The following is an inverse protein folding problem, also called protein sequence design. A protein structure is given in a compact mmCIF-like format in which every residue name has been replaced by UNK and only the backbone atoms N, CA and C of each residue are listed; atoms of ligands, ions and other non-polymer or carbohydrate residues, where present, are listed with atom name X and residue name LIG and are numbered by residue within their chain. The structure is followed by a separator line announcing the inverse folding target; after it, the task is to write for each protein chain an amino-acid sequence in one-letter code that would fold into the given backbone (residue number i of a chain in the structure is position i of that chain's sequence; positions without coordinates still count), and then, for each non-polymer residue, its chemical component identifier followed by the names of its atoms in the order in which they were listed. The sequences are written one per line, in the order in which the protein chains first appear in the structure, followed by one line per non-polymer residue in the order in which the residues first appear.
data_IF_189893543703
#
_entry.id   IF_189893543703
#
_cell.length_a   1.000
_cell.length_b   1.000
_cell.length_c   1.000
_cell.angle_alpha   90.00
_cell.angle_beta   90.00
_cell.angle_gamma   90.00
#
_symmetry.space_group_name_H-M   'P 1'
#
loop_
_entity.id
_entity.type
_entity.pdbx_description
1 polymer ?
#
# COMPACT_ATOMS: atom_id res chain seq x y z
N UNK A 1 -20.79 -5.07 -4.96
CA UNK A 1 -20.97 -4.28 -5.51
C UNK A 1 -22.04 -3.27 -4.95
N UNK A 2 -21.78 -3.55 -3.47
CA UNK A 2 -22.25 -2.58 -2.01
C UNK A 2 -21.77 -2.16 -1.22
N UNK A 3 -20.44 -2.42 -1.66
CA UNK A 3 -19.20 -2.50 -0.57
C UNK A 3 -19.19 -1.18 0.51
N UNK A 4 -19.78 -0.15 -0.33
CA UNK A 4 -20.09 1.66 0.56
C UNK A 4 -20.41 2.12 1.76
N UNK A 5 -21.39 1.38 1.98
CA UNK A 5 -22.58 2.27 2.36
C UNK A 5 -23.24 1.57 3.75
N UNK A 6 -22.59 0.27 4.15
CA UNK A 6 -23.07 -0.26 6.25
C UNK A 6 -21.78 -0.08 6.31
N UNK A 7 -20.71 -0.25 6.16
CA UNK A 7 -19.51 -0.88 6.96
C UNK A 7 -18.91 0.21 7.50
N UNK A 8 -19.11 1.65 7.68
CA UNK A 8 -19.09 3.46 7.75
C UNK A 8 -18.68 2.88 9.88
N UNK A 9 -19.31 1.78 10.77
CA UNK A 9 -19.42 1.95 11.59
C UNK A 9 -18.86 0.95 12.82
N UNK A 10 -18.50 -0.02 11.88
CA UNK A 10 -17.81 -1.14 12.82
C UNK A 10 -15.87 -1.17 12.63
N UNK A 11 -15.20 -1.57 13.41
CA UNK A 11 -13.77 -1.76 12.57
C UNK A 11 -13.73 -3.04 12.00
N UNK A 12 -12.58 -2.93 10.95
CA UNK A 12 -12.24 -3.78 10.21
C UNK A 12 -12.08 -4.90 10.53
N UNK A 13 -11.84 -5.33 11.67
CA UNK A 13 -12.20 -7.08 11.98
C UNK A 13 -13.44 -7.55 11.96
N UNK A 14 -14.47 -7.00 13.01
CA UNK A 14 -16.24 -7.11 12.88
C UNK A 14 -16.25 -7.14 11.18
N UNK A 15 -15.94 -6.41 9.99
CA UNK A 15 -16.27 -5.74 8.70
C UNK A 15 -16.05 -7.61 8.35
N UNK A 16 -14.94 -8.50 8.45
CA UNK A 16 -15.05 -9.83 7.65
C UNK A 16 -15.41 -11.17 8.36
N UNK A 17 -16.22 -11.14 9.71
CA UNK A 17 -16.63 -11.86 10.39
C UNK A 17 -17.67 -11.79 10.31
N UNK A 18 -18.69 -10.26 9.68
CA UNK A 18 -19.86 -10.07 9.68
C UNK A 18 -19.96 -10.26 8.01
N UNK A 19 -18.94 -9.58 6.89
CA UNK A 19 -19.23 -10.18 5.26
C UNK A 19 -19.62 -11.95 5.67
N UNK A 20 -18.25 -12.81 6.65
CA UNK A 20 -18.63 -13.90 6.05
C UNK A 20 -20.22 -14.20 6.57
N UNK A 21 -21.22 -14.05 7.10
CA UNK A 21 -22.04 -14.17 7.60
C UNK A 21 -23.27 -13.28 6.91
N UNK A 22 -23.02 -12.04 5.91
CA UNK A 22 -23.73 -11.81 5.39
C UNK A 22 -23.58 -12.13 3.93
N UNK A 23 -22.56 -12.61 3.46
CA UNK A 23 -22.93 -13.70 1.88
C UNK A 23 -23.47 -14.65 1.94
N UNK A 24 -23.19 -15.29 3.29
CA UNK A 24 -24.35 -16.65 3.48
C UNK A 24 -25.84 -15.96 3.40
N UNK A 25 -26.14 -15.06 3.92
CA UNK A 25 -27.50 -14.60 4.54
C UNK A 25 -28.17 -14.28 3.10
N UNK A 26 -29.47 -14.70 2.67
CA UNK A 26 -30.63 -14.60 2.29
C UNK A 26 -30.49 -13.11 1.18
N UNK A 27 -30.90 -12.41 2.01
CA UNK A 27 -30.65 -10.65 2.05
C UNK A 27 -29.35 -9.81 2.36
N UNK A 28 -28.40 -10.50 2.13
CA UNK A 28 -27.15 -10.09 2.51
C UNK A 28 -26.45 -8.99 3.88
N UNK A 29 -27.46 -9.19 4.49
CA UNK A 29 -27.38 -8.71 6.16
C UNK A 29 -27.02 -9.37 7.20
N UNK A 30 -25.96 -9.29 7.48
CA UNK A 30 -25.28 -9.99 8.73
C UNK A 30 -25.45 -9.55 10.50
N UNK A 31 -26.29 -10.28 11.07
CA UNK A 31 -26.00 -9.74 12.49
C UNK A 31 -24.92 -11.06 13.48
N UNK A 32 -23.92 -10.07 14.41
CA UNK A 32 -23.46 -10.69 14.88
C UNK A 32 -23.34 -11.10 16.27
N UNK A 33 -23.87 -11.58 17.13
CA UNK A 33 -23.57 -11.58 18.43
C UNK A 33 -22.33 -12.36 19.31
N UNK A 34 -22.28 -12.90 20.45
CA UNK A 34 -21.37 -13.70 20.69
C UNK A 34 -21.86 -15.14 20.63
N UNK A 35 -23.17 -15.62 20.62
CA UNK A 35 -23.68 -16.53 20.72
C UNK A 35 -23.56 -17.36 19.16
N UNK A 36 -23.82 -15.97 18.34
CA UNK A 36 -24.05 -16.21 16.97
C UNK A 36 -22.48 -16.70 16.02
N UNK A 37 -21.34 -15.83 17.08
CA UNK A 37 -19.99 -16.05 16.77
C UNK A 37 -19.59 -17.53 17.06
N UNK A 38 -19.76 -17.89 17.93
CA UNK A 38 -19.66 -19.20 18.52
C UNK A 38 -20.39 -20.25 17.79
N UNK A 39 -21.10 -19.96 17.08
CA UNK A 39 -22.39 -21.12 16.44
C UNK A 39 -21.77 -20.92 15.12
N UNK A 40 -21.52 -19.90 14.24
CA UNK A 40 -21.03 -20.03 13.04
C UNK A 40 -19.82 -19.73 12.81
N UNK A 41 -18.99 -18.70 13.40
CA UNK A 41 -17.80 -18.13 12.61
C UNK A 41 -16.64 -19.13 13.62
N UNK A 42 -17.06 -19.61 14.88
CA UNK A 42 -16.01 -20.32 15.53
C UNK A 42 -15.28 -21.42 14.68
N UNK A 43 -15.85 -22.33 13.93
CA UNK A 43 -15.57 -22.83 13.46
C UNK A 43 -15.64 -23.16 11.94
N UNK A 44 -15.84 -22.03 11.07
CA UNK A 44 -15.77 -21.51 9.95
C UNK A 44 -14.57 -21.72 9.92
N UNK A 45 -14.33 -22.37 8.38
CA UNK A 45 -13.20 -22.51 7.36
C UNK A 45 -12.72 -22.48 6.04
N UNK A 46 -12.34 -21.96 5.06
CA UNK A 46 -10.74 -21.71 5.76
C UNK A 46 -10.66 -20.56 6.59
N UNK A 47 -9.14 -20.91 7.97
CA UNK A 47 -9.08 -19.77 8.51
C UNK A 47 -8.36 -18.42 7.91
N UNK A 48 -8.06 -18.57 6.14
CA UNK A 48 -7.66 -17.79 5.37
C UNK A 48 -8.95 -16.69 4.66
N UNK A 49 -9.90 -16.99 5.48
CA UNK A 49 -10.98 -16.13 4.88
C UNK A 49 -10.99 -15.11 6.28
N UNK A 50 -10.64 -15.19 7.26
CA UNK A 50 -10.58 -14.53 8.73
C UNK A 50 -9.42 -13.19 7.99
N UNK A 51 -9.74 -12.07 8.53
CA UNK A 51 -9.22 -10.88 8.31
C UNK A 51 -7.62 -11.27 9.08
N UNK A 52 -6.72 -11.01 8.36
CA UNK A 52 -5.08 -10.68 8.78
C UNK A 52 -4.43 -11.91 9.01
N UNK A 53 -5.29 -13.34 8.72
CA UNK A 53 -4.88 -14.74 8.75
C UNK A 53 -4.40 -14.96 7.54
N UNK A 54 -3.33 -14.66 6.68
CA UNK A 54 -2.92 -15.15 5.35
C UNK A 54 -2.80 -15.80 4.98
N UNK A 55 -2.36 -17.19 4.18
CA UNK A 55 -1.86 -18.50 3.67
C UNK A 55 -0.79 -18.36 4.94
N UNK A 56 0.30 -17.48 4.95
CA UNK A 56 1.47 -17.71 6.06
C UNK A 56 1.35 -17.82 7.17
N UNK A 57 0.28 -17.10 7.84
CA UNK A 57 -0.30 -17.55 9.71
C UNK A 57 -0.86 -18.74 9.36
N UNK A 58 -2.19 -19.27 8.37
CA UNK A 58 -2.75 -20.41 8.16
C UNK A 58 -2.00 -21.70 8.56
N UNK A 59 -0.71 -21.55 8.35
CA UNK A 59 0.31 -22.72 7.60
C UNK A 59 0.66 -23.08 8.91
N UNK A 60 1.24 -21.97 9.58
CA UNK A 60 1.83 -22.34 10.96
C UNK A 60 0.61 -22.01 12.26
N UNK A 61 -0.42 -22.18 12.00
CA UNK A 61 -1.34 -23.04 12.86
C UNK A 61 -1.70 -23.88 12.89
N UNK A 62 -1.65 -24.39 11.60
CA UNK A 62 -1.96 -26.22 11.01
C UNK A 62 -1.21 -26.29 11.72
N UNK A 63 0.32 -26.38 12.01
CA UNK A 63 1.12 -27.07 12.39
C UNK A 63 0.72 -27.19 14.42
N UNK A 64 0.17 -26.39 14.79
CA UNK A 64 -0.33 -26.70 15.96
C UNK A 64 -2.03 -27.18 16.27
N UNK A 65 -2.70 -27.85 14.80
CA UNK A 65 -3.70 -28.50 14.83
C UNK A 65 -4.86 -27.49 14.66
N UNK A 66 -4.81 -26.12 15.16
CA UNK A 66 -5.85 -25.51 14.85
C UNK A 66 -6.13 -25.04 13.08
N UNK A 67 -7.38 -25.40 12.72
CA UNK A 67 -7.81 -25.16 11.32
C UNK A 67 -9.20 -24.17 11.49
N UNK A 68 -9.45 -24.17 12.46
CA UNK A 68 -10.32 -22.70 12.70
C UNK A 68 -10.36 -22.03 14.39
N UNK A 69 -11.23 -20.60 14.26
CA UNK A 69 -10.86 -19.83 15.42
C UNK A 69 -10.92 -20.92 16.51
N UNK A 70 -11.85 -21.36 16.93
CA UNK A 70 -11.75 -22.96 18.19
C UNK A 70 -10.87 -23.13 18.19
N UNK A 71 -10.10 -23.74 17.49
CA UNK A 71 -8.53 -24.73 17.40
C UNK A 71 -7.39 -23.10 17.73
N UNK A 72 -7.54 -22.33 17.30
CA UNK A 72 -6.30 -21.31 18.21
C UNK A 72 -6.79 -21.42 19.29
N UNK A 73 -8.07 -21.43 20.16
CA UNK A 73 -8.15 -20.74 21.11
C UNK A 73 -7.82 -21.94 22.02
N UNK A 74 -7.67 -23.40 21.56
CA UNK A 74 -6.98 -24.31 22.52
C UNK A 74 -5.23 -24.56 22.59
N UNK A 75 -4.67 -23.44 21.90
CA UNK A 75 -3.28 -23.14 21.81
C UNK A 75 -2.94 -22.37 22.81
N UNK A 76 -2.32 -22.88 24.09
CA UNK A 76 -1.76 -22.00 25.18
C UNK A 76 -1.06 -20.79 24.41
N UNK A 77 -1.18 -19.47 25.10
CA UNK A 77 -1.18 -18.28 24.68
C UNK A 77 0.47 -17.87 24.37
N UNK A 78 1.38 -18.60 25.35
CA UNK A 78 2.95 -18.24 25.26
C UNK A 78 3.11 -19.37 24.07
N UNK A 79 2.91 -20.04 23.71
CA UNK A 79 3.29 -20.77 21.89
C UNK A 79 2.87 -19.71 20.87
N UNK A 80 1.60 -18.94 20.89
CA UNK A 80 1.12 -18.32 20.26
C UNK A 80 2.00 -16.81 19.95
N UNK A 81 2.71 -16.65 20.81
CA UNK A 81 3.52 -15.49 21.42
C UNK A 81 4.56 -15.22 20.94
N UNK A 82 4.90 -16.66 21.12
CA UNK A 82 6.62 -17.00 20.61
C UNK A 82 6.68 -17.20 19.40
N UNK A 83 5.51 -17.46 18.46
CA UNK A 83 5.58 -17.92 17.31
C UNK A 83 5.13 -16.69 16.11
N UNK A 84 4.49 -16.00 17.12
CA UNK A 84 4.18 -14.45 16.11
C UNK A 84 4.04 -13.46 16.87
N UNK A 85 4.76 -13.07 17.60
CA UNK A 85 5.37 -11.78 18.74
C UNK A 85 4.14 -11.38 19.16
N UNK A 86 4.14 -9.75 18.75
CA UNK A 86 3.24 -9.23 19.24
C UNK A 86 1.82 -9.34 18.41
N UNK A 87 1.91 -10.37 17.05
CA UNK A 87 0.69 -9.89 16.27
C UNK A 87 -0.03 -11.00 16.73
N UNK A 88 0.59 -11.93 17.69
CA UNK A 88 -0.60 -12.87 18.52
C UNK A 88 -1.50 -12.65 19.30
N UNK A 89 -1.56 -11.43 20.26
CA UNK A 89 -2.27 -10.88 20.56
C UNK A 89 -3.84 -10.43 19.88
N UNK A 90 -3.88 -9.90 18.17
CA UNK A 90 -4.73 -10.22 17.20
C UNK A 90 -5.61 -11.45 16.85
N UNK A 91 -4.34 -12.17 16.84
CA UNK A 91 -5.04 -13.49 16.56
C UNK A 91 -5.56 -14.14 17.73
N UNK A 92 -5.43 -14.27 19.07
CA UNK A 92 -5.99 -14.18 20.44
C UNK A 92 -7.37 -13.60 20.59
N UNK A 93 -7.38 -12.27 20.10
CA UNK A 93 -8.73 -11.53 20.19
C UNK A 93 -9.49 -11.95 19.20
N UNK A 94 -9.18 -12.56 18.03
CA UNK A 94 -9.98 -12.57 17.34
C UNK A 94 -10.70 -14.15 17.39
N UNK A 95 -9.94 -14.98 17.95
CA UNK A 95 -10.53 -16.04 18.10
C UNK A 95 -11.44 -16.58 19.43
N UNK A 96 -11.42 -15.46 20.03
CA UNK A 96 -12.02 -15.22 21.29
C UNK A 96 -13.27 -14.60 20.84
N UNK A 97 -13.73 -13.70 19.71
CA UNK A 97 -14.57 -13.11 19.21
C UNK A 97 -14.42 -11.63 19.80
N UNK A 98 -13.23 -11.03 20.52
CA UNK A 98 -12.78 -9.89 20.92
C UNK A 98 -12.73 -8.70 19.69
N UNK A 99 -13.04 -7.29 19.93
CA UNK A 99 -12.62 -6.38 19.29
C UNK A 99 -11.83 -5.22 20.23
N UNK A 100 -10.92 -5.13 20.52
CA UNK A 100 -10.61 -3.66 21.78
C UNK A 100 -10.79 -3.15 20.74
N UNK A 101 -10.64 -2.85 19.70
CA UNK A 101 -10.40 -1.19 18.79
C UNK A 101 -11.80 -0.42 19.09
N UNK A 102 -11.72 0.22 19.24
CA UNK A 102 -13.21 0.96 18.75
C UNK A 102 -12.85 2.56 18.06
N UNK A 103 -14.09 2.67 16.93
CA UNK A 103 -14.23 3.50 16.28
C UNK A 103 -13.66 5.37 16.88
N UNK A 104 -12.91 5.04 17.61
CA UNK A 104 -12.78 6.76 18.24
C UNK A 104 -11.16 6.38 18.13
N UNK A 105 -11.03 5.13 18.53
CA UNK A 105 -9.45 4.55 18.26
C UNK A 105 -9.03 4.90 16.68
N UNK A 106 -9.65 4.14 15.72
CA UNK A 106 -9.32 4.52 14.60
C UNK A 106 -9.61 6.23 13.74
N UNK A 107 -10.26 6.77 14.64
CA UNK A 107 -10.37 8.11 14.02
C UNK A 107 -9.32 8.63 14.67
N UNK A 108 -8.79 8.68 16.27
CA UNK A 108 -7.36 8.80 17.13
C UNK A 108 -5.96 8.48 15.87
N UNK A 109 -6.25 7.44 15.45
CA UNK A 109 -5.29 6.75 14.61
C UNK A 109 -4.19 7.65 13.74
N UNK A 110 -2.76 7.96 13.98
CA UNK A 110 -2.12 8.86 13.25
C UNK A 110 -0.72 7.72 12.66
N UNK A 111 -0.98 7.06 11.70
CA UNK A 111 0.61 6.07 11.12
C UNK A 111 1.25 7.16 10.81
N UNK A 112 2.38 6.60 11.84
CA UNK A 112 3.77 7.14 11.37
C UNK A 112 4.31 6.18 10.03
N UNK A 113 4.20 7.14 8.77
CA UNK A 113 4.55 6.72 7.51
C UNK A 113 5.83 6.54 7.63
N UNK A 114 6.82 5.21 7.48
CA UNK A 114 8.15 4.93 7.31
C UNK A 114 8.54 4.68 5.93
N UNK A 115 7.58 4.66 5.26
CA UNK A 115 7.33 4.31 3.61
C UNK A 115 6.49 5.20 3.14
N UNK A 116 6.11 5.32 1.72
CA UNK A 116 4.91 5.17 0.49
C UNK A 116 5.42 4.72 -0.34
N UNK A 117 4.48 3.81 -0.99
CA UNK A 117 4.49 3.04 -2.25
C UNK A 117 3.58 3.11 -3.08
N UNK A 118 3.41 3.21 -4.48
CA UNK A 118 2.58 3.03 -5.51
C UNK A 118 2.95 1.76 -6.66
N UNK A 119 1.70 1.19 -6.12
CA UNK A 119 1.94 -0.47 -7.13
C UNK A 119 0.62 -0.44 -8.20
N UNK A 120 0.61 -1.22 -9.53
CA UNK A 120 -0.14 -1.24 -10.16
C UNK A 120 0.09 -1.98 -11.31
N UNK A 121 -1.18 -2.93 -11.65
CA UNK A 121 -1.36 -4.10 -12.94
C UNK A 121 -1.43 -3.11 -13.77
N UNK A 122 -0.92 -3.22 -15.08
CA UNK A 122 -1.01 -2.41 -15.90
C UNK A 122 -2.17 -3.44 -16.87
N UNK A 123 -2.59 -2.02 -17.22
CA UNK A 123 -4.40 -2.04 -18.53
C UNK A 123 -3.69 -3.20 -19.26
N UNK A 124 -2.77 -3.77 -20.05
CA UNK A 124 -2.15 -4.33 -21.15
C UNK A 124 -0.91 -5.04 -20.37
N UNK A 125 -0.31 -5.59 -21.14
CA UNK A 125 0.98 -5.81 -21.84
C UNK A 125 2.07 -4.84 -22.09
N UNK A 126 3.06 -4.77 -21.37
CA UNK A 126 4.51 -3.27 -21.61
C UNK A 126 5.24 -3.46 -22.03
N UNK A 127 5.87 -2.84 -23.36
CA UNK A 127 7.33 -3.51 -23.52
C UNK A 127 7.92 -2.42 -22.47
N UNK A 128 9.18 -2.82 -22.42
CA UNK A 128 10.30 -2.04 -21.36
C UNK A 128 10.17 -0.41 -21.61
N UNK A 129 10.55 -0.05 -22.80
CA UNK A 129 10.39 1.10 -23.31
C UNK A 129 8.83 2.00 -22.45
N UNK A 130 7.89 1.30 -23.29
CA UNK A 130 6.25 1.82 -22.51
C UNK A 130 5.94 1.75 -21.32
N UNK A 131 6.43 0.79 -20.35
CA UNK A 131 5.93 1.03 -18.39
C UNK A 131 7.42 2.20 -18.40
N UNK A 132 8.26 2.60 -18.50
CA UNK A 132 8.73 4.09 -18.39
C UNK A 132 7.70 5.15 -18.04
N UNK A 133 6.95 5.27 -18.94
CA UNK A 133 5.81 6.19 -18.50
C UNK A 133 4.95 6.08 -17.07
N UNK A 134 4.45 4.98 -16.99
CA UNK A 134 4.05 5.16 -15.47
C UNK A 134 4.60 5.08 -14.83
N UNK A 135 5.60 4.27 -14.86
CA UNK A 135 7.11 4.56 -13.80
C UNK A 135 7.09 5.75 -13.64
N UNK A 136 7.27 6.95 -14.05
CA UNK A 136 7.57 8.48 -13.90
C UNK A 136 6.51 8.92 -13.60
N UNK A 137 4.90 8.40 -14.01
CA UNK A 137 3.86 8.92 -13.04
C UNK A 137 3.76 8.93 -11.93
N UNK A 138 4.27 6.90 -11.19
CA UNK A 138 3.93 6.57 -9.49
C UNK A 138 5.38 7.90 -9.21
N UNK A 139 6.43 7.92 -9.49
CA UNK A 139 7.50 9.03 -8.88
C UNK A 139 6.87 10.34 -8.54
N UNK A 140 6.26 11.09 -9.49
CA UNK A 140 5.54 12.24 -10.02
C UNK A 140 4.53 11.79 -8.14
N UNK A 141 3.44 11.16 -8.62
CA UNK A 141 2.80 10.97 -7.54
C UNK A 141 2.98 10.68 -5.94
N UNK A 142 4.15 10.13 -6.11
CA UNK A 142 4.84 9.91 -4.55
C UNK A 142 5.40 11.20 -3.87
N UNK A 143 6.30 12.12 -5.11
CA UNK A 143 6.82 13.32 -4.59
C UNK A 143 5.90 13.97 -4.15
N UNK A 144 4.70 14.19 -4.86
CA UNK A 144 3.49 14.75 -4.67
C UNK A 144 3.04 14.38 -3.10
N UNK A 145 2.92 12.89 -2.67
CA UNK A 145 2.67 12.54 -1.63
C UNK A 145 3.61 13.07 -0.39
N UNK A 146 4.77 12.91 -0.82
CA UNK A 146 6.18 13.32 0.42
C UNK A 146 6.16 14.99 0.50
N UNK A 147 5.32 15.94 -0.30
CA UNK A 147 5.50 16.88 0.04
C UNK A 147 4.15 17.60 1.15
N UNK A 148 3.18 16.35 0.63
CA UNK A 148 2.10 16.85 1.58
C UNK A 148 2.25 16.06 3.22
N UNK A 149 3.43 15.62 3.04
CA UNK A 149 3.77 14.76 5.11
C UNK A 149 4.87 15.55 5.31
N UNK A 150 5.36 16.93 4.19
CA UNK A 150 7.03 17.21 4.36
C UNK A 150 7.92 16.36 4.48
N UNK A 151 8.33 14.78 3.97
CA UNK A 151 8.78 13.96 4.02
C UNK A 151 9.73 14.24 3.09
N UNK A 152 10.91 13.28 2.91
CA UNK A 152 11.64 13.49 2.07
C UNK A 152 12.66 11.93 2.66
N UNK A 153 13.51 11.48 1.23
CA UNK A 153 13.69 10.04 1.33
C UNK A 153 15.09 9.90 0.90
N UNK A 154 15.79 8.87 1.05
CA UNK A 154 16.96 8.60 1.04
C UNK A 154 17.05 7.15 0.21
N UNK A 155 15.68 6.51 0.22
CA UNK A 155 15.91 4.82 0.14
C UNK A 155 14.92 4.96 -0.92
N UNK A 156 14.97 3.97 -2.01
CA UNK A 156 14.11 3.68 -3.48
C UNK A 156 14.36 2.30 -3.81
N UNK A 157 12.93 1.43 -4.19
CA UNK A 157 12.47 0.67 -4.02
C UNK A 157 12.07 0.38 -5.33
N UNK A 158 12.13 -0.85 -6.57
CA UNK A 158 11.15 -0.83 -7.71
C UNK A 158 10.67 -2.17 -7.81
N UNK A 159 9.97 -2.27 -7.76
CA UNK A 159 9.47 -4.18 -8.38
C UNK A 159 8.80 -3.71 -9.56
N UNK A 160 9.14 -5.13 -10.13
CA UNK A 160 8.90 -5.94 -11.56
C UNK A 160 7.98 -7.03 -11.70
N UNK A 161 6.96 -6.73 -12.05
CA UNK A 161 6.58 -8.21 -12.80
C UNK A 161 5.96 -8.07 -14.18
N UNK A 162 5.95 -9.71 -14.61
CA UNK A 162 6.21 -9.80 -16.68
C UNK A 162 4.98 -10.58 -16.18
N UNK A 163 4.63 -10.52 -17.50
CA UNK A 163 3.18 -11.10 -18.03
C UNK A 163 3.25 -12.42 -18.12
N UNK A 164 4.77 -13.31 -18.33
CA UNK A 164 5.16 -14.57 -18.31
C UNK A 164 4.70 -15.23 -16.70
N UNK A 165 3.36 -15.81 -16.40
CA UNK A 165 3.09 -16.44 -15.10
C UNK A 165 4.51 -17.12 -14.12
N UNK A 166 4.94 -17.65 -15.56
CA UNK A 166 6.78 -18.71 -14.80
C UNK A 166 7.91 -18.12 -14.47
N UNK A 167 7.74 -16.72 -14.99
CA UNK A 167 8.80 -16.08 -14.64
C UNK A 167 8.09 -15.12 -13.13
N UNK A 168 9.64 -15.25 -12.13
CA UNK A 168 9.74 -14.69 -10.86
C UNK A 168 9.63 -12.43 -11.30
N UNK A 169 8.86 -12.22 -10.35
CA UNK A 169 9.22 -11.06 -10.47
C UNK A 169 10.67 -10.57 -10.16
N UNK A 170 10.90 -8.92 -10.70
CA UNK A 170 12.18 -9.12 -10.24
C UNK A 170 11.85 -7.46 -9.48
N UNK A 171 13.47 -7.09 -9.31
CA UNK A 171 12.99 -5.46 -8.23
C UNK A 171 14.54 -5.19 -7.61
N UNK A 172 14.70 -3.84 -7.18
CA UNK A 172 15.89 -3.41 -6.47
C UNK A 172 15.45 -2.88 -5.49
N UNK A 173 16.58 -2.55 -4.43
CA UNK A 173 16.47 -1.03 -3.55
C UNK A 173 17.97 -0.17 -3.95
N UNK A 174 17.67 0.88 -3.71
CA UNK A 174 19.02 1.47 -3.64
C UNK A 174 19.07 3.21 -2.95
N UNK A 175 19.57 3.02 -1.90
CA UNK A 175 20.38 4.47 -1.04
C UNK A 175 20.63 4.98 -1.57
N UNK A 176 20.40 6.08 -1.58
CA UNK A 176 20.91 7.41 -2.28
C UNK A 176 21.78 8.34 -0.52
N UNK A 177 22.55 9.06 -1.52
CA UNK A 177 23.56 9.87 -0.82
C UNK A 177 23.03 10.45 -0.11
N UNK A 178 22.08 11.13 -0.34
CA UNK A 178 21.01 12.47 0.50
C UNK A 178 19.65 12.56 0.44
N UNK A 179 19.31 13.01 1.41
CA UNK A 179 17.66 12.98 1.59
C UNK A 179 17.33 13.93 0.63
N UNK A 180 16.11 13.75 -0.23
CA UNK A 180 15.31 14.42 -0.97
C UNK A 180 14.11 14.32 -1.30
N UNK A 181 13.23 15.35 -1.97
CA UNK A 181 11.84 15.53 -2.34
C UNK A 181 11.79 15.94 -4.24
N UNK A 182 13.24 15.94 -4.93
CA UNK A 182 13.23 16.43 -6.15
C UNK A 182 12.87 15.62 -6.73
N UNK A 183 11.81 15.90 -7.58
CA UNK A 183 11.14 14.55 -8.92
C UNK A 183 12.28 14.26 -9.36
N UNK A 184 13.07 15.42 -9.95
CA UNK A 184 14.66 14.59 -10.94
C UNK A 184 15.01 13.86 -10.51
N UNK A 185 15.69 14.02 -9.49
CA UNK A 185 16.18 13.00 -8.62
C UNK A 185 16.22 11.69 -8.52
N UNK A 186 14.89 11.77 -7.96
CA UNK A 186 13.70 10.25 -7.76
C UNK A 186 13.49 9.84 -8.97
N UNK A 187 13.48 10.42 -9.87
CA UNK A 187 13.14 9.87 -11.15
C UNK A 187 14.31 9.11 -12.05
N UNK A 188 15.21 10.04 -11.69
CA UNK A 188 16.44 9.76 -12.70
C UNK A 188 16.98 8.24 -11.81
N UNK A 189 17.11 8.52 -10.62
CA UNK A 189 17.47 6.87 -9.31
C UNK A 189 16.55 6.15 -9.92
N UNK A 190 15.32 6.18 -10.02
CA UNK A 190 13.97 5.21 -10.65
C UNK A 190 14.09 4.42 -11.66
N UNK A 191 14.10 5.18 -12.68
CA UNK A 191 14.05 4.35 -14.29
C UNK A 191 15.51 4.07 -14.26
N UNK A 192 16.84 4.74 -13.41
CA UNK A 192 18.08 4.14 -13.33
C UNK A 192 18.22 2.69 -12.64
N UNK A 193 17.24 2.44 -11.47
CA UNK A 193 17.42 1.56 -10.98
C UNK A 193 16.19 0.20 -11.81
N UNK A 194 15.17 0.75 -12.07
CA UNK A 194 13.93 -0.27 -13.44
C UNK A 194 14.99 -0.84 -14.34
N UNK A 195 15.51 0.12 -14.69
CA UNK A 195 16.99 -0.34 -16.13
C UNK A 195 18.05 -1.59 -15.56
N UNK A 196 18.36 -1.75 -14.47
CA UNK A 196 18.87 -2.98 -13.47
C UNK A 196 18.37 -3.93 -13.34
N UNK A 197 17.27 -4.00 -13.03
CA UNK A 197 16.68 -5.00 -12.88
C UNK A 197 15.38 -5.56 -13.97
N UNK A 198 15.37 -4.50 -15.44
CA UNK A 198 14.54 -5.37 -15.58
C UNK A 198 14.91 -5.99 -17.44
N UNK A 199 14.40 -7.35 -17.52
CA UNK A 199 14.43 -7.87 -18.42
C UNK A 199 13.68 -7.30 -19.38
N UNK A 200 14.51 -6.77 -20.41
CA UNK A 200 14.23 -5.57 -21.59
C UNK A 200 13.44 -6.50 -22.47
N UNK A 201 13.97 -7.73 -22.30
CA UNK A 201 13.08 -8.72 -23.81
C UNK A 201 11.67 -9.19 -23.03
N UNK A 202 10.79 -8.99 -22.06
CA UNK A 202 10.05 -9.77 -21.62
C UNK A 202 9.21 -8.79 -21.28
N UNK A 203 7.82 -9.07 -21.45
CA UNK A 203 6.78 -8.25 -21.07
C UNK A 203 6.41 -7.82 -19.55
N UNK A 204 5.99 -6.52 -19.09
CA UNK A 204 5.51 -6.35 -18.17
C UNK A 204 3.93 -5.96 -17.91
N UNK A 205 3.87 -6.87 -16.52
CA UNK A 205 2.32 -6.82 -16.02
C UNK A 205 1.83 -6.05 -14.77
N UNK A 206 3.10 -6.01 -14.43
CA UNK A 206 3.07 -5.00 -13.22
C UNK A 206 4.44 -3.95 -12.80
N UNK A 207 4.12 -3.22 -11.91
CA UNK A 207 5.37 -2.25 -11.51
C UNK A 207 5.24 -1.57 -10.28
N UNK A 208 5.89 -1.15 -9.60
CA UNK A 208 5.52 -0.48 -8.16
C UNK A 208 6.95 0.11 -8.04
N UNK A 209 6.92 0.92 -7.51
CA UNK A 209 7.77 1.96 -7.00
C UNK A 209 7.34 2.18 -4.74
N UNK A 210 8.56 2.46 -4.36
CA UNK A 210 8.34 2.72 -2.99
C UNK A 210 9.34 3.51 -2.82
N UNK A 211 9.60 4.46 -1.89
CA UNK A 211 10.25 5.01 -1.15
C UNK A 211 9.96 5.40 0.34
N UNK A 212 11.48 4.57 1.16
CA UNK A 212 11.30 4.54 2.33
C UNK A 212 12.47 5.40 3.09
N UNK A 213 12.45 4.98 4.60
CA UNK A 213 13.52 5.53 5.08
C UNK A 213 13.10 7.26 5.26
N UNK A 214 11.70 7.46 5.23
CA UNK A 214 10.89 8.46 5.07
C UNK A 214 11.36 9.15 6.28
N UNK A 215 11.60 10.97 6.85
CA UNK A 215 12.22 11.53 7.68
C UNK A 215 11.48 12.61 7.17
N UNK A 216 11.12 13.75 8.30
CA UNK A 216 10.37 14.87 8.24
C UNK A 216 11.59 16.11 7.56
N UNK A 217 11.47 16.85 6.62
CA UNK A 217 12.42 17.73 6.16
C UNK A 217 13.22 18.39 7.00
N UNK A 218 12.22 19.30 7.89
CA UNK A 218 12.86 19.72 9.20
C UNK A 218 13.92 19.23 10.06
N UNK A 219 13.95 17.80 10.12
CA UNK A 219 14.98 16.78 10.82
C UNK A 219 16.20 16.62 9.86
N UNK A 220 16.41 17.12 8.83
CA UNK A 220 17.70 17.04 7.98
C UNK A 220 18.68 18.09 8.24
N UNK A 221 19.53 17.94 8.76
CA UNK A 221 20.39 19.41 8.74
C UNK A 221 20.44 19.93 7.48
N UNK A 222 20.67 21.17 7.29
CA UNK A 222 21.28 21.89 6.12
C UNK A 222 22.54 21.91 6.30
N UNK A 223 23.75 21.09 5.49
CA UNK A 223 24.88 21.23 5.16
C UNK A 223 24.97 22.62 4.12
N UNK A 224 25.39 23.54 4.92
CA UNK A 224 25.67 24.77 3.94
C UNK A 224 26.89 24.66 3.25
N UNK A 225 26.87 23.68 2.20
CA UNK A 225 28.45 23.85 1.45
C UNK A 225 28.15 24.77 0.13
N UNK A 226 29.45 25.47 0.54
CA UNK A 226 29.78 26.65 -0.52
C UNK A 226 29.50 26.61 -2.15
N UNK A 227 29.57 25.35 -2.15
CA UNK A 227 29.54 24.76 -3.78
C UNK A 227 28.14 24.17 -4.40
N UNK A 228 27.12 24.07 -3.39
CA UNK A 228 25.83 23.54 -3.28
C UNK A 228 24.65 24.71 -3.65
N UNK A 229 25.15 25.71 -3.44
CA UNK A 229 24.19 27.08 -3.36
C UNK A 229 23.45 26.82 -5.56
N UNK A 230 24.15 26.14 -5.97
CA UNK A 230 23.09 26.09 -7.27
C UNK A 230 22.31 25.37 -7.20
N UNK A 231 22.81 23.86 -6.61
CA UNK A 231 21.88 23.07 -6.88
C UNK A 231 20.27 22.81 -6.10
N UNK A 232 20.49 23.72 -4.72
CA UNK A 232 19.70 23.98 -3.75
C UNK A 232 18.40 25.05 -4.18
N UNK A 233 19.21 25.78 -5.05
CA UNK A 233 18.27 26.66 -5.75
C UNK A 233 17.32 26.26 -7.08
N UNK A 234 17.66 25.48 -7.70
CA UNK A 234 17.01 24.38 -8.77
C UNK A 234 16.31 23.47 -8.04
N UNK A 235 16.50 22.51 -6.75
CA UNK A 235 15.50 22.00 -6.19
C UNK A 235 14.25 22.67 -5.36
N UNK A 236 14.50 23.86 -4.86
CA UNK A 236 13.39 24.55 -4.44
C UNK A 236 12.78 25.27 -5.50
N UNK A 237 13.24 25.67 -6.54
CA UNK A 237 12.54 26.13 -7.88
C UNK A 237 11.37 24.79 -8.33
N UNK A 238 12.08 23.79 -8.33
CA UNK A 238 11.00 22.82 -8.61
C UNK A 238 10.15 22.24 -7.75
N UNK A 239 10.50 22.39 -5.85
CA UNK A 239 9.45 21.88 -5.15
C UNK A 239 8.26 22.91 -5.20
N UNK A 240 8.09 24.44 -5.43
CA UNK A 240 7.90 25.41 -5.57
C UNK A 240 6.75 24.91 -6.33
N UNK A 241 6.88 24.54 -8.06
CA UNK A 241 6.30 23.88 -9.23
C UNK A 241 5.52 22.91 -8.88
N UNK A 242 6.21 21.89 -8.06
CA UNK A 242 5.10 20.68 -7.02
C UNK A 242 4.09 21.30 -6.20
N UNK A 243 4.50 22.21 -5.58
CA UNK A 243 3.50 22.97 -4.34
C UNK A 243 2.38 23.41 -4.91
N UNK A 244 2.55 24.34 -6.70
CA UNK A 244 1.35 24.71 -6.96
C UNK A 244 0.73 23.74 -8.11
N UNK A 245 1.15 22.44 -7.92
CA UNK A 245 0.48 21.66 -8.71
C UNK A 245 -0.32 20.80 -7.41
N UNK A 246 0.18 20.45 -6.92
CA UNK A 246 -0.41 20.07 -5.20
C UNK A 246 -1.91 20.90 -5.23
N UNK A 247 -1.75 22.02 -5.48
CA UNK A 247 -2.39 23.20 -4.72
C UNK A 247 -3.74 23.23 -5.65
N UNK A 248 -3.06 23.30 -7.21
CA UNK A 248 -4.61 22.89 -8.66
C UNK A 248 -4.79 21.65 -8.38
N UNK A 249 -4.41 20.39 -8.07
CA UNK A 249 -5.00 18.94 -7.78
C UNK A 249 -6.00 19.00 -6.68
N UNK A 250 -5.77 19.96 -6.01
CA UNK A 250 -6.67 20.19 -4.21
C UNK A 250 -7.90 20.70 -4.78
N UNK A 251 -7.76 21.58 -5.63
CA UNK A 251 -8.61 22.76 -5.87
C UNK A 251 -9.99 22.23 -6.91
N UNK A 252 -9.23 21.41 -8.04
CA UNK A 252 -9.75 21.23 -9.51
C UNK A 252 -9.58 19.59 -9.59
N UNK A 253 -9.51 19.02 -8.79
CA UNK A 253 -9.27 17.35 -8.77
C UNK A 253 -8.54 16.64 -9.66
N UNK A 254 -7.76 15.62 -9.07
CA UNK A 254 -6.32 15.21 -9.47
C UNK A 254 -5.75 15.23 -11.23
N UNK A 255 -7.03 15.11 -11.62
CA UNK A 255 -7.21 15.40 -13.41
C UNK A 255 -6.39 16.84 -13.88
N UNK A 256 -6.68 17.52 -13.32
CA UNK A 256 -6.59 19.27 -13.78
C UNK A 256 -5.93 19.70 -14.02
N UNK A 257 -4.44 18.80 -13.85
CA UNK A 257 -2.92 19.47 -14.59
C UNK A 257 -2.39 18.01 -14.37
N UNK A 258 -2.05 17.79 -15.47
CA UNK A 258 -1.14 16.40 -16.10
C UNK A 258 0.19 16.93 -16.85
N UNK A 259 0.90 15.68 -16.58
CA UNK A 259 2.17 16.17 -17.72
C UNK A 259 1.81 15.42 -19.35
N UNK A 260 2.68 16.31 -20.04
CA UNK A 260 2.37 15.71 -21.38
C UNK A 260 2.57 14.32 -21.76
N UNK A 261 3.39 14.00 -21.07
CA UNK A 261 3.80 12.18 -20.99
C UNK A 261 2.64 11.61 -20.65
N UNK A 262 1.83 11.57 -19.79
CA UNK A 262 0.74 11.05 -19.18
C UNK A 262 -0.42 11.35 -19.75
N UNK A 263 -0.73 11.95 -21.38
CA UNK A 263 -1.14 12.07 -22.42
C UNK A 263 -1.10 10.89 -23.66
N UNK A 264 0.44 10.55 -23.45
CA UNK A 264 0.67 9.09 -24.55
C UNK A 264 -0.32 8.33 -24.07
N UNK A 265 -0.44 7.18 -25.05
CA UNK A 265 -1.01 5.39 -25.18
C UNK A 265 -0.70 4.88 -23.58
N UNK A 266 0.87 5.12 -23.57
CA UNK A 266 1.09 4.22 -22.11
C UNK A 266 0.86 5.03 -21.07
N UNK A 267 0.48 6.10 -20.49
CA UNK A 267 0.20 6.67 -19.60
C UNK A 267 -1.39 5.87 -19.12
N UNK A 268 -1.10 6.59 -17.28
CA UNK A 268 -2.02 5.38 -16.79
C UNK A 268 -2.70 6.13 -15.80
N UNK A 269 -1.86 7.45 -15.29
CA UNK A 269 -2.33 8.65 -14.64
C UNK A 269 -3.84 8.88 -14.30
N UNK A 270 -4.36 9.23 -15.58
CA UNK A 270 -5.32 9.91 -15.88
C UNK A 270 -6.30 8.24 -15.12
N UNK A 271 -6.47 7.66 -15.76
CA UNK A 271 -7.49 6.34 -15.36
C UNK A 271 -7.19 6.10 -14.12
N UNK A 272 -5.99 5.93 -13.50
CA UNK A 272 -5.89 5.88 -11.74
C UNK A 272 -6.32 6.65 -11.24
N UNK A 273 -6.16 7.96 -11.59
CA UNK A 273 -6.98 8.81 -10.92
C UNK A 273 -8.45 9.04 -10.67
N UNK A 274 -9.21 8.28 -11.71
CA UNK A 274 -10.70 8.03 -11.70
C UNK A 274 -10.99 7.16 -10.85
N UNK A 275 -9.89 6.19 -10.17
CA UNK A 275 -9.91 4.42 -9.88
C UNK A 275 -10.44 4.86 -7.64
N UNK A 276 -10.96 4.14 -7.13
CA UNK A 276 -11.45 4.63 -5.90
C UNK A 276 -10.73 3.38 -4.86
N UNK A 277 -9.78 3.56 -4.04
CA UNK A 277 -9.16 1.98 -3.77
C UNK A 277 -8.57 1.30 -4.32
N UNK A 278 -8.01 1.37 -5.86
CA UNK A 278 -7.90 0.44 -7.03
C UNK A 278 -8.71 -0.16 -8.05
N UNK A 279 -10.28 0.09 -7.65
CA UNK A 279 -11.52 -0.23 -8.52
C UNK A 279 -12.12 1.16 -8.74
N UNK A 280 -13.00 0.90 -10.07
CA UNK A 280 -13.57 1.84 -10.72
C UNK A 280 -14.76 2.37 -9.62
N UNK A 281 -14.56 3.55 -9.26
CA UNK A 281 -15.56 4.48 -8.30
C UNK A 281 -17.05 4.45 -9.22
N UNK A 282 -17.42 3.30 -9.44
CA UNK A 282 -19.25 4.06 -10.33
C UNK A 282 -19.84 3.10 -9.42
#
# INVERSE_FOLDING_TARGET
IRDDVESRGLGDVYKRQLDILAKHAPDFIGYLDESLFKEKIWYHQPLTDIWQIGKGIANRLHKYGAYDLHGITMIPEAKLYKEFGINAELIIDHAWGREPCTIADIHAYRPIKHSISHSQILLRNYTYEEACVPMREMVESLVLELLQIKGVTNHIYVHIGYANEMMRSTGGSKKLKQYTDSLQTLTTAVIKLYEQHCHKNELIRRIGVSFEDLVNRSAIPQEVDLFSTLTTNEEEKERQVQEAMLSIKKQFGKNSILRASSLQEEGTMRFRNTLVGGHNGE
#
